data_IF_447732437959
#
_entry.id   IF_447732437959
#
_cell.length_a   1.000
_cell.length_b   1.000
_cell.length_c   1.000
_cell.angle_alpha   90.00
_cell.angle_beta   90.00
_cell.angle_gamma   90.00
#
_symmetry.space_group_name_H-M   'P 1'
#
loop_
_entity.id
_entity.type
_entity.pdbx_description
1 polymer ?
#
# COMPACT_ATOMS: atom_id res chain seq x y z
N UNK A 1 5.27 -14.27 1.73
CA UNK A 1 6.47 -13.25 2.34
C UNK A 1 6.92 -12.69 1.02
N UNK A 2 7.01 -10.91 1.21
CA UNK A 2 7.39 -9.94 0.35
C UNK A 2 6.89 -10.13 -0.96
N UNK A 3 6.94 -11.52 -1.46
CA UNK A 3 6.67 -11.89 -3.34
C UNK A 3 6.13 -10.92 -3.91
N UNK A 4 4.80 -11.03 -2.85
CA UNK A 4 3.51 -10.36 -3.33
C UNK A 4 3.25 -8.87 -2.78
N UNK A 5 4.33 -8.06 -2.62
CA UNK A 5 3.98 -7.36 -2.24
C UNK A 5 4.14 -6.20 -3.48
N UNK A 6 3.36 -5.17 -3.99
CA UNK A 6 3.10 -4.43 -4.92
C UNK A 6 3.51 -2.90 -4.60
N UNK A 7 3.91 -1.80 -5.53
CA UNK A 7 3.56 -0.23 -5.67
C UNK A 7 2.64 -0.12 -5.80
N UNK A 8 1.28 0.93 -5.51
CA UNK A 8 0.60 0.98 -5.63
C UNK A 8 0.23 2.63 -5.07
N UNK A 9 -1.06 3.19 -5.85
CA UNK A 9 -1.38 4.77 -5.62
C UNK A 9 -2.23 4.27 -4.23
N UNK A 10 -2.01 4.91 -3.03
CA UNK A 10 -2.52 4.93 -1.89
C UNK A 10 -3.71 6.05 -1.47
N UNK A 11 -4.74 6.53 -0.78
CA UNK A 11 -5.11 7.21 -0.44
C UNK A 11 -5.30 7.64 1.42
N UNK A 12 -4.71 8.15 2.03
CA UNK A 12 -4.55 7.98 3.31
C UNK A 12 -3.99 9.49 4.02
N UNK A 13 -4.62 9.80 4.73
CA UNK A 13 -5.09 11.12 5.40
C UNK A 13 -5.35 12.27 4.52
N UNK A 14 -6.22 12.06 3.93
CA UNK A 14 -6.55 13.10 2.73
C UNK A 14 -5.53 13.06 1.54
N UNK A 15 -4.48 12.35 1.66
CA UNK A 15 -2.98 12.92 0.54
C UNK A 15 -3.00 11.40 -0.01
N UNK A 16 -3.08 11.16 -1.20
CA UNK A 16 -2.85 10.60 -2.23
C UNK A 16 -1.57 10.20 -2.48
N UNK A 17 -0.63 8.67 -1.92
CA UNK A 17 0.84 8.94 -2.09
C UNK A 17 1.26 7.17 -2.91
N UNK A 18 2.50 7.27 -3.41
CA UNK A 18 3.13 5.47 -3.41
C UNK A 18 3.49 5.05 -2.79
N UNK A 19 2.65 3.84 -2.28
CA UNK A 19 3.20 3.15 -0.94
C UNK A 19 3.42 1.67 -2.08
N UNK A 20 4.26 0.71 -1.25
CA UNK A 20 4.47 -0.49 -1.31
C UNK A 20 3.64 -1.34 -0.57
N UNK A 21 2.59 -2.21 -0.93
CA UNK A 21 1.58 -2.71 0.17
C UNK A 21 1.52 -4.36 0.07
N UNK A 22 0.84 -5.08 0.94
CA UNK A 22 1.38 -6.42 1.26
C UNK A 22 -0.22 -6.94 1.33
N UNK A 23 -1.11 -7.54 0.86
CA UNK A 23 -2.02 -8.17 1.29
C UNK A 23 -1.86 -8.77 3.01
N UNK A 24 -2.64 -8.94 4.15
CA UNK A 24 -2.70 -9.38 5.11
C UNK A 24 -3.98 -10.24 5.45
N UNK A 25 -5.16 -10.36 4.11
CA UNK A 25 -6.41 -10.84 4.52
C UNK A 25 -6.83 -10.06 4.58
N UNK A 26 -8.61 -10.92 4.07
CA UNK A 26 -9.85 -10.12 4.12
C UNK A 26 -10.02 -8.66 3.23
N UNK A 27 -8.82 -8.47 2.21
CA UNK A 27 -9.40 -7.23 1.70
C UNK A 27 -8.47 -6.02 2.55
N UNK A 28 -7.50 -6.67 3.53
CA UNK A 28 -6.66 -5.70 3.92
C UNK A 28 -5.29 -5.93 4.01
N UNK A 29 -4.89 -4.75 3.88
CA UNK A 29 -3.20 -4.81 3.25
C UNK A 29 -2.28 -4.05 4.38
N UNK A 30 -1.15 -4.08 4.56
CA UNK A 30 0.18 -3.47 5.41
C UNK A 30 1.05 -2.84 4.17
N UNK A 31 1.25 -1.46 4.71
CA UNK A 31 1.98 -0.85 4.40
C UNK A 31 3.46 -1.12 4.45
N UNK A 32 4.65 -1.54 3.46
CA UNK A 32 5.88 -1.96 3.57
C UNK A 32 6.82 -0.83 3.56
N UNK A 33 6.72 -0.24 2.57
CA UNK A 33 7.17 0.83 2.35
C UNK A 33 6.44 2.27 1.99
N UNK A 34 6.88 3.24 1.38
CA UNK A 34 6.24 4.53 0.97
C UNK A 34 7.64 5.39 0.70
N UNK A 35 7.02 6.78 -0.42
CA UNK A 35 7.68 7.45 -0.64
C UNK A 35 8.05 8.82 0.37
N UNK A 36 7.28 8.94 1.59
CA UNK A 36 6.86 9.62 2.59
C UNK A 36 8.59 9.33 3.71
N UNK A 37 9.36 8.50 3.32
CA UNK A 37 10.13 8.49 3.86
C UNK A 37 9.91 7.51 5.07
N UNK A 38 9.39 6.40 4.71
CA UNK A 38 8.72 5.79 5.62
C UNK A 38 7.66 5.88 6.77
N UNK A 39 7.42 7.25 6.85
CA UNK A 39 5.69 7.71 7.54
C UNK A 39 4.93 6.82 7.60
N UNK A 40 4.17 5.73 6.73
CA UNK A 40 3.50 5.41 6.86
C UNK A 40 3.73 3.73 7.17
N UNK A 41 4.65 3.34 6.69
CA UNK A 41 5.22 2.18 7.24
C UNK A 41 4.41 1.42 8.14
N UNK A 42 3.73 -0.11 8.52
CA UNK A 42 3.15 -0.69 9.12
C UNK A 42 1.41 -0.03 9.02
N UNK A 43 1.39 0.54 8.88
CA UNK A 43 0.36 1.21 8.69
C UNK A 43 -0.71 0.27 8.12
N UNK A 44 -1.89 -0.40 8.22
CA UNK A 44 -3.41 -1.05 7.59
C UNK A 44 -4.31 -0.32 7.13
N UNK A 45 -4.45 -0.75 5.76
CA UNK A 45 -5.14 0.10 5.04
C UNK A 45 -6.34 -1.00 4.30
N UNK A 46 -7.20 -0.69 3.62
CA UNK A 46 -8.49 -1.30 3.71
C UNK A 46 -8.45 -1.42 1.61
N UNK A 47 -9.05 -2.01 1.38
CA UNK A 47 -9.13 -2.08 -0.52
C UNK A 47 -9.72 -1.37 -1.21
N UNK A 48 -10.48 0.14 -0.25
CA UNK A 48 -11.05 0.85 -0.45
C UNK A 48 -10.16 2.18 -0.57
N UNK A 49 -8.67 2.09 0.17
CA UNK A 49 -7.88 3.01 0.42
C UNK A 49 -7.28 2.93 -0.91
N UNK A 50 -7.36 1.82 -2.04
CA UNK A 50 -6.38 1.45 -2.90
C UNK A 50 -6.80 1.86 -4.44
N UNK A 51 -6.64 2.72 -5.24
CA UNK A 51 -6.72 3.36 -6.57
C UNK A 51 -6.34 2.93 -7.84
N UNK A 52 -5.10 2.52 -7.92
CA UNK A 52 -4.19 2.25 -8.89
C UNK A 52 -3.20 1.05 -8.16
N UNK A 53 -2.90 0.19 -9.35
CA UNK A 53 -2.01 -1.06 -8.64
C UNK A 53 -0.75 -1.21 -10.02
N UNK A 54 0.22 -0.77 -9.88
CA UNK A 54 1.39 -1.03 -11.01
C UNK A 54 1.30 -2.61 -11.16
N UNK A 55 0.71 -3.18 -11.85
CA UNK A 55 1.14 -4.98 -12.30
C UNK A 55 2.13 -4.57 -13.15
N UNK A 56 4.03 -5.02 -12.81
CA UNK A 56 4.71 -5.32 -13.44
C UNK A 56 4.60 -7.03 -13.81
N UNK A 57 4.68 -7.55 -15.24
CA UNK A 57 4.68 -8.12 -15.54
C UNK A 57 5.35 -9.32 -16.51
#
# INVERSE_FOLDING_TARGET
>A
MEKDAIWCSVSIEEETIEAKIIHIGRGKFKILDDVKGGKYTEKKIDASDVFYCRVNR
#
